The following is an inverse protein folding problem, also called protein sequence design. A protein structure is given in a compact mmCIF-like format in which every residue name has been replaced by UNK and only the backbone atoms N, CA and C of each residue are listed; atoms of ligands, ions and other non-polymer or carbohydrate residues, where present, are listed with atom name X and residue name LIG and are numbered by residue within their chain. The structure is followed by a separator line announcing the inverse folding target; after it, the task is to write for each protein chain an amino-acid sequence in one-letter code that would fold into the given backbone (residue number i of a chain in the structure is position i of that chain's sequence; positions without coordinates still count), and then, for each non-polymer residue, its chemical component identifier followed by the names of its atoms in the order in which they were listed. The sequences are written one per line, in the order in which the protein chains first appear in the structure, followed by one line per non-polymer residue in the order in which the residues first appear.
data_IF_130570988597
#
_entry.id   IF_130570988597
#
_cell.length_a   1.000
_cell.length_b   1.000
_cell.length_c   1.000
_cell.angle_alpha   90.00
_cell.angle_beta   90.00
_cell.angle_gamma   90.00
#
_symmetry.space_group_name_H-M   'P 1'
#
loop_
_entity.id
_entity.type
_entity.pdbx_description
1 polymer ?
#
# COMPACT_ATOMS: atom_id res chain seq x y z
N UNK A 1 31.63 -48.65 12.12
CA UNK A 1 30.31 -48.39 13.28
C UNK A 1 30.92 -46.93 14.29
N UNK A 2 30.20 -45.75 14.20
CA UNK A 2 29.92 -44.61 15.44
C UNK A 2 30.19 -43.45 14.46
N UNK A 3 29.67 -42.79 14.35
CA UNK A 3 28.75 -41.43 14.87
C UNK A 3 29.30 -39.74 14.06
N UNK A 4 29.23 -40.10 12.77
CA UNK A 4 29.06 -38.39 11.94
C UNK A 4 28.59 -37.40 13.24
N UNK A 5 28.69 -36.50 13.34
CA UNK A 5 28.43 -35.06 12.71
C UNK A 5 27.29 -34.40 13.78
N UNK A 6 27.19 -33.92 14.99
CA UNK A 6 26.60 -33.25 15.38
C UNK A 6 27.37 -31.71 15.58
N UNK A 7 27.30 -30.70 14.89
CA UNK A 7 27.64 -29.62 15.00
C UNK A 7 26.42 -28.85 15.89
N UNK A 8 27.03 -28.63 16.87
CA UNK A 8 26.19 -27.76 17.87
C UNK A 8 25.76 -26.66 17.59
N UNK A 9 25.20 -26.11 16.06
CA UNK A 9 24.60 -24.64 16.08
C UNK A 9 23.42 -24.89 17.75
N UNK A 10 24.15 -24.01 18.49
CA UNK A 10 23.77 -23.29 20.09
C UNK A 10 23.23 -22.23 19.25
N UNK A 11 21.67 -22.24 18.88
CA UNK A 11 20.92 -21.15 18.86
C UNK A 11 20.25 -21.04 20.04
N UNK A 12 20.55 -19.88 20.27
CA UNK A 12 20.68 -19.19 21.64
C UNK A 12 18.90 -18.83 22.08
N UNK A 13 18.32 -20.16 22.98
CA UNK A 13 17.21 -19.96 23.19
C UNK A 13 16.79 -18.50 23.80
N UNK A 14 16.02 -17.87 22.84
CA UNK A 14 15.93 -16.61 23.41
C UNK A 14 15.38 -16.49 24.32
N UNK A 15 15.86 -15.62 25.11
CA UNK A 15 14.98 -15.94 26.70
C UNK A 15 13.67 -14.89 27.01
N UNK A 16 13.06 -16.37 27.96
CA UNK A 16 11.31 -15.65 27.75
C UNK A 16 11.52 -14.70 28.60
N UNK A 17 11.26 -13.53 27.88
CA UNK A 17 10.52 -12.00 28.91
C UNK A 17 9.05 -12.47 28.96
N UNK A 18 8.60 -12.47 29.98
CA UNK A 18 7.40 -12.09 30.57
C UNK A 18 6.12 -10.89 29.74
N UNK A 19 5.05 -11.06 29.73
CA UNK A 19 4.32 -10.13 28.69
C UNK A 19 4.75 -8.99 29.26
N UNK A 20 4.53 -7.68 28.99
CA UNK A 20 5.00 -5.94 29.52
C UNK A 20 3.52 -6.40 30.12
N UNK A 21 3.67 -5.46 31.92
CA UNK A 21 2.44 -5.71 32.67
C UNK A 21 1.70 -4.00 32.24
N UNK A 22 2.50 -3.39 31.74
CA UNK A 22 2.75 -1.57 31.86
C UNK A 22 2.28 -1.36 30.56
N UNK A 23 1.36 0.01 30.25
CA UNK A 23 0.65 0.43 28.75
C UNK A 23 2.01 0.88 28.31
N UNK A 24 3.04 1.55 28.82
CA UNK A 24 4.58 2.20 28.50
C UNK A 24 5.31 1.29 27.84
N UNK A 25 5.48 -0.01 28.99
CA UNK A 25 6.22 -1.00 28.44
C UNK A 25 5.47 -1.54 27.18
N UNK A 26 3.91 -2.08 27.06
CA UNK A 26 3.76 -2.76 25.68
C UNK A 26 3.84 -1.12 24.40
N UNK A 27 3.60 -0.23 24.78
CA UNK A 27 3.98 0.36 23.42
C UNK A 27 5.22 0.31 22.91
N UNK A 28 6.31 0.15 24.15
CA UNK A 28 7.65 -0.43 23.86
C UNK A 28 8.13 -1.27 22.89
N UNK A 29 7.56 -2.08 23.10
CA UNK A 29 7.52 -3.66 23.02
C UNK A 29 6.72 -3.82 21.38
N UNK A 30 5.54 -2.68 21.13
CA UNK A 30 5.04 -2.72 19.19
C UNK A 30 6.06 -2.29 17.99
N UNK A 31 7.25 -2.27 18.57
CA UNK A 31 8.38 -1.68 17.51
C UNK A 31 8.27 -2.36 16.55
N UNK A 32 9.00 -3.77 16.07
CA UNK A 32 8.56 -4.55 15.12
C UNK A 32 6.96 -5.11 14.83
N UNK A 33 6.22 -5.22 15.23
CA UNK A 33 4.56 -4.63 15.01
C UNK A 33 4.07 -3.66 14.45
N UNK A 34 4.50 -2.67 14.56
CA UNK A 34 4.26 -1.47 13.96
C UNK A 34 4.87 -1.32 12.77
N UNK A 35 6.18 -1.81 12.50
CA UNK A 35 6.74 -1.63 11.32
C UNK A 35 6.26 -2.60 10.49
N UNK A 36 5.64 -4.13 10.62
CA UNK A 36 5.32 -5.16 9.90
C UNK A 36 3.59 -4.23 9.67
N UNK A 37 2.99 -3.66 10.59
CA UNK A 37 2.12 -3.45 10.05
C UNK A 37 1.49 -2.10 8.92
N UNK A 38 2.74 -1.15 9.05
CA UNK A 38 3.16 0.07 8.17
C UNK A 38 2.99 -0.36 6.75
N UNK A 39 3.76 -1.21 6.72
CA UNK A 39 4.48 -1.94 5.63
C UNK A 39 3.21 -3.36 4.70
N UNK A 40 2.15 -2.96 5.38
CA UNK A 40 1.02 -3.77 4.68
C UNK A 40 -0.42 -2.85 4.19
N UNK A 41 -0.01 -1.66 4.64
CA UNK A 41 -0.77 -1.00 3.63
C UNK A 41 -0.39 0.10 2.83
N UNK A 42 -1.05 -0.40 1.48
CA UNK A 42 -1.11 0.17 0.57
C UNK A 42 -1.41 0.84 -0.21
N UNK A 43 -0.58 1.54 -1.24
CA UNK A 43 -1.13 2.83 -1.73
C UNK A 43 -2.43 2.68 -2.71
N UNK A 44 -3.01 1.37 -3.47
CA UNK A 44 -4.14 0.83 -3.18
C UNK A 44 -5.23 0.88 -2.74
N UNK A 45 -4.84 0.21 -1.13
CA UNK A 45 -5.60 0.82 -0.52
C UNK A 45 -6.29 1.95 0.03
N UNK A 46 -4.89 2.93 -0.61
CA UNK A 46 -5.65 4.39 -0.05
C UNK A 46 -6.13 5.24 -1.50
N UNK A 47 -5.78 4.68 -2.39
CA UNK A 47 -6.68 5.46 -3.51
C UNK A 47 -7.83 4.99 -3.49
N UNK A 48 -8.08 3.38 -3.55
CA UNK A 48 -9.00 2.30 -4.32
C UNK A 48 -10.72 2.74 -3.22
N UNK A 49 -10.38 2.93 -1.93
CA UNK A 49 -10.65 2.53 -0.72
C UNK A 49 -11.40 4.67 -0.91
N UNK A 50 -10.42 5.67 -1.21
CA UNK A 50 -11.19 6.60 -1.13
C UNK A 50 -12.03 7.11 -2.61
N UNK A 51 -11.92 6.42 -3.34
CA UNK A 51 -12.94 6.50 -4.59
C UNK A 51 -14.12 6.05 -4.17
N UNK A 52 -13.80 4.71 -4.24
CA UNK A 52 -15.04 4.10 -3.45
C UNK A 52 -15.73 4.94 -2.21
N UNK A 53 -15.61 5.91 -1.58
CA UNK A 53 -15.86 6.16 -0.25
C UNK A 53 -16.60 7.35 -1.24
N UNK A 54 -15.67 8.41 -1.70
CA UNK A 54 -16.07 9.60 -2.65
C UNK A 54 -17.69 8.67 -3.79
N UNK A 55 -17.63 8.07 -4.22
CA UNK A 55 -18.82 7.56 -5.01
C UNK A 55 -20.05 6.86 -4.35
N UNK A 56 -20.01 6.42 -3.46
CA UNK A 56 -20.46 5.13 -2.70
C UNK A 56 -21.23 6.10 -1.04
N UNK A 57 -20.79 7.01 -0.85
CA UNK A 57 -20.42 7.41 0.66
C UNK A 57 -20.41 6.62 2.10
N UNK A 58 -20.05 6.71 2.92
CA UNK A 58 -20.33 5.83 4.13
C UNK A 58 -21.03 4.27 4.04
N UNK A 59 -21.88 4.27 3.24
CA UNK A 59 -22.82 2.65 3.14
C UNK A 59 -21.89 1.45 3.07
N UNK A 60 -20.65 1.41 2.83
CA UNK A 60 -19.57 0.73 2.67
C UNK A 60 -18.69 0.48 4.47
N UNK A 61 -19.32 1.62 4.59
CA UNK A 61 -17.93 1.19 6.05
C UNK A 61 -18.27 0.03 6.71
N UNK A 62 -19.36 -0.94 7.28
CA UNK A 62 -19.63 -1.73 7.50
C UNK A 62 -18.26 -2.67 6.86
N UNK A 63 -18.82 -3.11 6.12
CA UNK A 63 -17.70 -4.16 5.41
C UNK A 63 -16.04 -3.88 5.76
N UNK A 64 -15.81 -2.49 5.83
CA UNK A 64 -14.49 -2.15 6.42
C UNK A 64 -14.31 -2.53 7.86
N UNK A 65 -15.05 -2.62 9.20
CA UNK A 65 -15.31 -2.67 10.04
C UNK A 65 -15.00 -4.35 10.17
N UNK A 66 -15.78 -5.03 9.36
CA UNK A 66 -16.35 -6.84 8.79
C UNK A 66 -15.05 -7.21 8.99
N UNK A 67 -14.49 -6.56 7.96
CA UNK A 67 -12.91 -7.20 7.51
C UNK A 67 -11.89 -7.06 8.51
N UNK A 68 -11.63 -5.95 8.88
CA UNK A 68 -11.02 -5.73 10.26
C UNK A 68 -11.11 -6.95 11.02
N UNK A 69 -12.07 -7.18 11.47
CA UNK A 69 -12.43 -8.21 12.64
C UNK A 69 -12.19 -9.44 12.10
N UNK A 70 -12.46 -9.68 11.00
CA UNK A 70 -12.45 -11.47 10.44
C UNK A 70 -11.02 -11.49 10.20
N UNK A 71 -9.89 -10.26 9.82
CA UNK A 71 -8.44 -10.60 9.41
C UNK A 71 -8.19 -10.69 10.36
N UNK A 72 -8.41 -9.98 11.83
CA UNK A 72 -7.62 -10.12 13.33
C UNK A 72 -7.75 -11.51 13.67
N UNK A 73 -9.31 -11.80 13.92
CA UNK A 73 -9.45 -13.40 14.21
C UNK A 73 -8.14 -14.46 13.63
N UNK A 74 -8.57 -14.31 12.16
CA UNK A 74 -7.70 -15.06 11.43
C UNK A 74 -6.27 -15.01 11.77
N UNK A 75 -5.69 -14.04 11.94
CA UNK A 75 -4.44 -13.50 11.91
C UNK A 75 -3.79 -14.37 13.56
N UNK A 76 -4.80 -13.92 14.73
CA UNK A 76 -4.51 -14.85 15.92
C UNK A 76 -4.80 -15.81 15.88
N UNK A 77 -5.84 -17.25 15.19
CA UNK A 77 -5.92 -18.34 14.82
C UNK A 77 -4.67 -18.79 14.02
N UNK A 78 -4.33 -18.47 12.92
CA UNK A 78 -2.63 -18.47 12.12
C UNK A 78 -1.66 -18.99 13.11
N UNK A 79 -1.51 -17.37 14.13
CA UNK A 79 -0.66 -17.03 14.62
C UNK A 79 -0.47 -18.50 16.43
N UNK A 80 -1.55 -18.84 16.80
CA UNK A 80 -1.52 -19.90 18.15
C UNK A 80 -1.65 -20.92 17.24
N UNK A 81 -1.85 -21.06 16.16
CA UNK A 81 -1.41 -22.48 15.20
C UNK A 81 0.24 -22.99 14.85
N UNK A 82 0.59 -21.54 15.10
CA UNK A 82 2.54 -21.49 14.70
C UNK A 82 2.87 -22.23 15.81
N UNK A 83 2.66 -21.13 16.86
CA UNK A 83 3.23 -21.22 18.23
C UNK A 83 2.80 -22.49 19.10
N UNK A 84 1.27 -23.08 18.87
CA UNK A 84 1.16 -24.40 19.68
C UNK A 84 1.69 -25.54 19.18
N UNK A 85 1.87 -25.24 17.79
CA UNK A 85 2.75 -27.05 16.87
C UNK A 85 4.05 -26.89 16.36
N UNK A 86 4.66 -25.24 16.36
CA UNK A 86 5.88 -25.21 16.14
C UNK A 86 6.50 -25.31 14.55
N UNK A 87 5.36 -24.97 13.85
CA UNK A 87 5.40 -25.49 13.05
C UNK A 87 5.11 -24.27 11.86
N UNK A 88 5.17 -23.96 10.55
CA UNK A 88 5.24 -22.46 10.16
C UNK A 88 3.62 -22.71 9.47
N UNK A 89 3.20 -21.19 9.25
CA UNK A 89 1.22 -21.44 8.78
C UNK A 89 1.80 -22.13 7.71
N UNK A 90 2.62 -22.03 6.53
CA UNK A 90 2.23 -23.06 5.10
C UNK A 90 2.59 -23.98 5.64
N UNK A 91 3.25 -24.86 6.52
CA UNK A 91 3.44 -25.99 6.76
C UNK A 91 1.94 -26.52 6.85
N UNK A 92 1.29 -26.05 7.96
CA UNK A 92 -0.03 -26.13 8.86
C UNK A 92 -1.41 -26.21 7.37
N UNK A 93 -1.48 -25.03 6.79
CA UNK A 93 -1.83 -25.09 5.33
C UNK A 93 -2.11 -25.94 4.69
N UNK A 94 -0.48 -26.68 4.41
CA UNK A 94 -0.88 -28.17 3.05
C UNK A 94 -1.13 -29.43 3.97
N UNK A 95 -1.68 -29.30 5.30
CA UNK A 95 -2.36 -30.37 5.70
C UNK A 95 -3.89 -30.62 5.57
N UNK A 96 -4.54 -29.07 5.33
CA UNK A 96 -6.06 -28.67 5.28
C UNK A 96 -6.39 -29.78 4.13
N UNK A 97 -7.72 -30.78 4.17
CA UNK A 97 -7.85 -31.59 3.65
C UNK A 97 -8.40 -30.62 2.20
N UNK A 98 -8.43 -31.41 0.82
CA UNK A 98 -8.56 -30.21 -0.62
C UNK A 98 -7.87 -31.31 -1.34
N UNK A 99 -8.33 -30.10 -2.66
CA UNK A 99 -7.99 -30.84 -3.88
C UNK A 99 -6.16 -30.66 -3.82
N UNK A 100 -4.87 -31.67 -4.62
CA UNK A 100 -3.76 -31.69 -4.16
C UNK A 100 -3.67 -31.70 -5.50
N UNK A 101 -2.40 -30.86 -6.16
CA UNK A 101 -2.00 -30.19 -7.25
C UNK A 101 -0.75 -30.33 -7.15
N UNK A 102 -0.10 -31.21 -8.26
CA UNK A 102 1.57 -31.82 -7.98
C UNK A 102 2.19 -31.81 -6.42
N UNK A 103 1.37 -32.97 -6.18
CA UNK A 103 1.82 -33.09 -4.44
C UNK A 103 1.78 -32.38 -3.53
N UNK A 104 1.25 -31.10 -3.94
CA UNK A 104 1.20 -29.95 -2.79
C UNK A 104 -0.28 -29.46 -3.01
N UNK A 105 -0.76 -29.26 -1.52
CA UNK A 105 -2.19 -28.69 -0.91
C UNK A 105 -2.52 -27.34 -2.03
N UNK A 106 -3.84 -27.53 -2.15
CA UNK A 106 -4.35 -26.05 -2.70
C UNK A 106 -4.04 -24.79 -2.23
N UNK A 107 -4.05 -24.65 -1.32
CA UNK A 107 -3.78 -23.43 -0.25
C UNK A 107 -1.97 -23.00 -0.32
N UNK A 108 -0.98 -24.17 -0.94
CA UNK A 108 -0.03 -23.99 -0.85
C UNK A 108 0.44 -23.39 -2.63
N UNK A 109 -0.67 -23.18 -3.34
CA UNK A 109 -0.65 -22.69 -4.57
C UNK A 109 -1.39 -21.50 -4.55
N UNK A 110 -2.07 -21.30 -3.92
CA UNK A 110 -3.02 -19.83 -3.86
C UNK A 110 -2.11 -19.26 -2.69
N UNK A 111 -0.97 -19.55 -2.08
CA UNK A 111 -0.06 -18.81 -1.24
C UNK A 111 1.13 -18.42 -2.16
N UNK A 112 1.61 -19.45 -3.52
CA UNK A 112 2.53 -19.01 -4.36
C UNK A 112 1.70 -17.89 -5.38
N UNK A 113 0.54 -17.83 -5.56
CA UNK A 113 0.08 -17.11 -6.64
C UNK A 113 0.15 -15.88 -5.90
N UNK A 114 -0.25 -15.94 -4.32
CA UNK A 114 -0.34 -14.30 -3.70
C UNK A 114 0.99 -13.91 -3.58
N UNK A 115 1.53 -14.75 -3.35
CA UNK A 115 3.14 -14.06 -3.26
C UNK A 115 3.77 -13.13 -4.61
N UNK A 116 3.50 -13.79 -5.83
CA UNK A 116 3.38 -12.96 -7.11
C UNK A 116 2.79 -11.94 -7.26
N UNK A 117 1.32 -11.80 -6.71
CA UNK A 117 0.59 -10.78 -6.60
C UNK A 117 1.28 -9.40 -5.52
N UNK A 118 2.00 -10.34 -4.37
CA UNK A 118 2.16 -9.27 -3.82
C UNK A 118 3.22 -8.50 -4.24
N UNK A 119 4.48 -9.25 -5.26
CA UNK A 119 5.38 -8.49 -5.82
C UNK A 119 4.80 -7.55 -6.91
N UNK A 120 3.99 -7.77 -8.07
CA UNK A 120 3.15 -6.80 -8.39
C UNK A 120 2.60 -5.23 -7.53
N UNK A 121 1.95 -5.83 -6.31
CA UNK A 121 1.68 -4.82 -5.26
C UNK A 121 2.82 -3.90 -5.51
N UNK A 122 3.76 -3.91 -5.00
CA UNK A 122 5.35 -3.21 -5.03
C UNK A 122 5.48 -2.35 -5.57
N UNK A 123 5.09 -3.22 -7.09
CA UNK A 123 5.49 -2.39 -8.26
C UNK A 123 4.81 -1.23 -8.39
N UNK A 124 3.02 -1.57 -8.38
CA UNK A 124 2.03 -0.36 -8.42
C UNK A 124 2.36 0.54 -7.01
N UNK A 125 2.76 -0.07 -5.87
CA UNK A 125 3.79 1.49 -4.97
C UNK A 125 4.31 2.03 -5.41
N UNK A 126 5.40 1.73 -6.15
CA UNK A 126 6.75 2.08 -6.67
C UNK A 126 6.06 3.50 -7.65
N UNK A 127 4.97 2.92 -8.28
CA UNK A 127 4.77 3.40 -10.10
C UNK A 127 4.15 4.46 -8.88
N UNK A 128 2.65 4.72 -8.26
CA UNK A 128 2.15 5.57 -7.90
C UNK A 128 3.31 6.51 -7.32
N UNK A 129 3.85 6.11 -6.42
CA UNK A 129 5.00 7.18 -5.73
C UNK A 129 6.10 7.94 -6.95
N UNK A 130 6.15 7.34 -7.93
CA UNK A 130 6.90 7.76 -8.71
C UNK A 130 6.11 8.98 -9.79
N UNK A 131 4.94 8.74 -9.88
CA UNK A 131 4.03 9.71 -10.41
C UNK A 131 3.18 10.72 -10.06
N UNK A 132 3.09 10.67 -8.38
CA UNK A 132 3.10 11.59 -7.65
C UNK A 132 3.89 12.60 -7.27
N UNK A 133 5.56 12.15 -7.33
CA UNK A 133 6.16 12.62 -7.03
C UNK A 133 7.07 13.95 -8.66
N UNK A 134 6.43 13.26 -9.49
CA UNK A 134 6.83 13.93 -11.23
C UNK A 134 5.49 14.93 -10.83
N UNK A 135 4.37 14.83 -10.66
CA UNK A 135 3.51 15.64 -10.56
C UNK A 135 3.98 16.85 -9.12
N UNK A 136 4.32 16.91 -8.32
CA UNK A 136 4.67 17.57 -7.41
C UNK A 136 6.02 18.12 -7.68
N UNK A 137 7.00 17.77 -8.39
CA UNK A 137 8.08 18.48 -8.63
C UNK A 137 8.52 17.70 -10.19
N UNK A 138 8.23 18.20 -10.89
CA UNK A 138 8.81 17.89 -12.27
C UNK A 138 10.13 18.63 -12.75
N UNK A 139 10.94 17.17 -13.05
CA UNK A 139 12.08 17.23 -13.46
C UNK A 139 12.33 17.74 -14.80
N UNK A 140 12.04 17.27 -15.74
CA UNK A 140 12.15 18.46 -17.03
C UNK A 140 11.55 19.17 -17.95
N UNK A 141 11.57 19.97 -18.49
CA UNK A 141 10.36 20.80 -19.63
C UNK A 141 9.60 19.91 -19.70
N UNK A 142 9.94 18.51 -20.38
CA UNK A 142 8.64 17.95 -20.60
C UNK A 142 7.45 17.49 -19.96
N UNK A 143 8.07 17.01 -18.58
CA UNK A 143 7.29 16.86 -17.39
C UNK A 143 6.11 18.42 -17.00
N UNK A 144 7.10 19.60 -17.26
CA UNK A 144 6.37 21.08 -16.29
C UNK A 144 5.22 20.89 -17.57
N UNK A 145 5.46 20.77 -19.02
CA UNK A 145 4.46 20.83 -20.02
C UNK A 145 3.37 19.89 -19.95
N UNK A 146 3.69 18.56 -19.49
CA UNK A 146 2.59 17.62 -19.17
C UNK A 146 1.94 18.01 -18.26
N UNK A 147 2.63 18.27 -17.25
CA UNK A 147 1.96 18.81 -16.02
C UNK A 147 1.16 19.47 -16.35
N UNK A 148 1.11 20.99 -16.82
CA UNK A 148 0.37 22.14 -16.88
C UNK A 148 -1.13 21.39 -17.62
N UNK A 149 -0.78 20.85 -18.91
CA UNK A 149 -1.41 20.46 -19.87
C UNK A 149 -2.68 19.49 -19.42
N UNK A 150 -2.20 18.64 -18.07
CA UNK A 150 -3.31 17.47 -17.40
C UNK A 150 -3.82 18.45 -16.53
N UNK A 151 -3.31 19.62 -15.86
CA UNK A 151 -4.23 20.52 -14.94
C UNK A 151 -5.43 21.38 -16.15
N UNK A 152 -5.03 21.79 -17.10
CA UNK A 152 -5.57 21.67 -17.90
C UNK A 152 -6.85 21.09 -18.36
N UNK A 153 -6.39 19.82 -18.55
CA UNK A 153 -7.69 19.25 -19.12
C UNK A 153 -8.70 18.68 -17.89
N UNK A 154 -7.85 18.59 -16.67
CA UNK A 154 -8.78 18.71 -15.48
C UNK A 154 -9.50 19.83 -15.20
N UNK A 155 -9.36 20.82 -15.48
CA UNK A 155 -10.28 22.18 -15.38
C UNK A 155 -11.31 21.62 -16.19
N UNK A 156 -11.09 21.76 -17.50
CA UNK A 156 -11.90 21.36 -18.75
C UNK A 156 -13.22 20.64 -18.05
N UNK A 157 -12.68 19.21 -17.69
CA UNK A 157 -13.57 18.18 -17.18
C UNK A 157 -14.41 18.25 -16.04
N UNK A 158 -13.77 19.14 -14.83
CA UNK A 158 -14.81 19.76 -14.10
C UNK A 158 -15.78 21.18 -14.50
N UNK A 159 -15.11 21.75 -15.44
CA UNK A 159 -15.95 23.12 -15.74
C UNK A 159 -17.32 22.04 -16.69
N UNK A 160 -16.48 21.43 -17.61
CA UNK A 160 -17.84 20.20 -18.41
C UNK A 160 -18.86 19.55 -17.07
N UNK A 161 -18.28 19.17 -16.20
CA UNK A 161 -19.15 18.44 -15.43
C UNK A 161 -19.93 19.05 -14.41
N UNK A 162 -19.39 20.35 -14.02
CA UNK A 162 -20.29 21.52 -13.47
C UNK A 162 -21.62 22.01 -14.47
N UNK A 163 -21.35 22.21 -15.56
CA UNK A 163 -21.85 22.44 -16.89
C UNK A 163 -23.25 21.56 -17.23
N UNK A 164 -22.55 20.17 -17.37
CA UNK A 164 -23.75 19.50 -16.94
C UNK A 164 -24.67 19.19 -16.52
N UNK A 165 -24.47 19.99 -14.67
CA UNK A 165 -25.61 19.66 -13.20
C UNK A 165 -25.60 20.78 -13.18
N UNK A 166 -25.50 22.01 -13.81
CA UNK A 166 -26.59 23.27 -14.21
C UNK A 166 -27.06 23.42 -15.42
N UNK A 167 -26.82 22.52 -16.49
CA UNK A 167 -27.90 22.55 -17.90
C UNK A 167 -27.34 23.83 -18.70
N UNK A 168 -26.04 24.08 -18.87
CA UNK A 168 -25.92 25.32 -19.27
C UNK A 168 -26.13 24.96 -20.60
N UNK A 169 -26.36 26.08 -21.87
CA UNK A 169 -26.37 26.00 -23.06
C UNK A 169 -25.14 25.59 -24.18
N UNK A 170 -24.36 25.91 -23.38
CA UNK A 170 -22.98 25.91 -23.97
C UNK A 170 -21.86 24.46 -23.65
N UNK A 171 -22.97 23.63 -23.09
CA UNK A 171 -22.68 22.13 -23.09
C UNK A 171 -22.23 21.35 -24.12
N UNK A 172 -22.63 21.44 -25.43
CA UNK A 172 -22.30 20.57 -26.88
C UNK A 172 -20.82 21.47 -27.22
N UNK A 173 -20.82 22.63 -26.83
CA UNK A 173 -19.33 23.32 -27.17
C UNK A 173 -18.08 22.84 -26.30
N UNK A 174 -18.52 22.57 -24.83
CA UNK A 174 -17.39 22.10 -23.92
C UNK A 174 -16.89 20.78 -24.07
N UNK A 175 -17.87 19.99 -24.35
CA UNK A 175 -17.93 18.23 -24.67
C UNK A 175 -16.94 18.18 -25.83
N UNK A 176 -17.03 19.12 -26.73
CA UNK A 176 -16.30 18.80 -28.24
C UNK A 176 -14.84 19.51 -27.70
N UNK A 177 -14.64 20.64 -27.31
CA UNK A 177 -13.21 21.29 -26.82
C UNK A 177 -12.63 20.08 -25.59
N UNK A 178 -13.04 19.24 -24.66
CA UNK A 178 -12.65 18.62 -23.87
C UNK A 178 -12.36 16.74 -24.60
N UNK A 179 -13.44 16.15 -25.26
CA UNK A 179 -13.02 15.71 -26.41
C UNK A 179 -11.53 16.09 -27.41
N UNK A 180 -11.26 16.82 -27.81
CA UNK A 180 -10.19 17.61 -28.42
C UNK A 180 -9.13 17.56 -27.47
N UNK A 181 -8.89 17.99 -26.05
CA UNK A 181 -8.03 18.36 -25.45
C UNK A 181 -7.52 16.69 -25.20
N UNK A 182 -8.77 15.69 -25.12
CA UNK A 182 -8.35 13.93 -24.33
C UNK A 182 -7.41 13.82 -25.92
N UNK A 183 -8.00 13.62 -27.17
CA UNK A 183 -7.30 13.38 -28.28
C UNK A 183 -5.77 13.94 -28.06
N UNK A 184 -5.29 15.50 -27.98
CA UNK A 184 -4.47 15.92 -27.73
C UNK A 184 -3.44 14.87 -26.88
N UNK A 185 -4.20 14.63 -25.07
CA UNK A 185 -3.07 13.91 -24.31
C UNK A 185 -2.64 12.73 -24.64
N UNK A 186 -3.45 12.22 -25.94
CA UNK A 186 -3.30 10.57 -26.54
C UNK A 186 -2.22 10.55 -27.04
N UNK A 187 -1.88 11.34 -27.91
CA UNK A 187 -0.55 11.80 -29.09
C UNK A 187 0.44 12.41 -28.41
N UNK A 188 0.42 12.85 -27.04
CA UNK A 188 1.56 13.74 -26.41
C UNK A 188 2.65 12.47 -25.69
N UNK A 189 3.91 12.30 -26.20
CA UNK A 189 4.83 11.33 -26.04
C UNK A 189 4.75 11.68 -24.07
N UNK A 190 4.58 10.56 -23.49
CA UNK A 190 4.68 10.79 -21.57
C UNK A 190 6.16 10.85 -21.53
N UNK A 191 6.20 11.89 -20.53
CA UNK A 191 7.38 12.02 -19.91
C UNK A 191 7.85 11.03 -19.30
N UNK A 192 9.25 11.00 -19.26
CA UNK A 192 10.61 10.16 -18.67
C UNK A 192 9.98 10.35 -16.87
N UNK A 193 9.57 11.48 -16.57
CA UNK A 193 9.62 12.08 -15.59
C UNK A 193 9.74 10.45 -13.94
N UNK A 194 8.27 10.12 -14.54
CA UNK A 194 7.66 9.47 -13.06
C UNK A 194 8.70 8.07 -13.57
N UNK A 195 9.08 7.45 -14.66
CA UNK A 195 9.93 6.64 -14.59
C UNK A 195 11.36 6.93 -13.97
N UNK A 196 11.70 7.90 -14.02
CA UNK A 196 13.46 8.76 -13.36
C UNK A 196 13.14 8.78 -12.07
N UNK A 197 11.70 8.99 -11.36
CA UNK A 197 11.71 9.07 -9.98
C UNK A 197 11.61 8.14 -9.11
N UNK A 198 10.81 6.48 -10.17
CA UNK A 198 11.06 5.30 -9.29
C UNK A 198 11.96 4.50 -9.55
N UNK A 199 13.17 4.87 -10.40
CA UNK A 199 14.28 4.47 -10.65
C UNK A 199 14.89 4.93 -9.15
N UNK A 200 15.24 5.87 -9.37
CA UNK A 200 15.63 7.02 -8.11
C UNK A 200 15.06 6.36 -6.49
N UNK A 201 14.11 6.36 -6.32
CA UNK A 201 13.23 5.63 -5.18
C UNK A 201 14.00 4.22 -4.83
N UNK A 202 13.68 3.26 -5.91
CA UNK A 202 14.51 2.10 -5.91
C UNK A 202 15.84 2.12 -5.50
N UNK A 203 17.01 2.89 -6.16
CA UNK A 203 18.15 2.93 -5.66
C UNK A 203 17.77 3.62 -4.35
N UNK A 204 17.26 4.71 -3.84
CA UNK A 204 17.32 5.16 -2.50
C UNK A 204 16.78 4.09 -1.81
N UNK A 205 15.97 3.25 -2.20
CA UNK A 205 15.65 2.05 -1.45
C UNK A 205 16.18 1.27 -1.24
N UNK A 206 17.29 0.80 -2.39
CA UNK A 206 18.25 -0.14 -2.34
C UNK A 206 18.97 0.19 -1.45
N UNK A 207 19.86 1.43 -1.05
CA UNK A 207 20.71 1.85 -0.56
C UNK A 207 20.42 1.50 1.19
N UNK A 208 19.21 2.47 1.30
CA UNK A 208 18.42 1.48 3.54
C UNK A 208 18.72 0.10 3.09
N UNK A 209 17.98 0.11 2.37
CA UNK A 209 18.34 -1.74 2.78
C UNK A 209 19.85 -2.38 2.95
N UNK A 210 20.57 -2.05 1.63
CA UNK A 210 21.85 -2.65 1.80
C UNK A 210 22.68 -2.13 3.54
N UNK A 211 22.02 -0.74 3.78
CA UNK A 211 22.58 -0.21 5.11
C UNK A 211 22.78 -1.34 6.31
N UNK A 212 21.96 -2.06 6.21
CA UNK A 212 21.58 -3.23 7.37
C UNK A 212 21.25 -2.62 8.81
N UNK A 213 21.01 -1.27 9.01
CA UNK A 213 20.39 -0.99 10.28
C UNK A 213 19.43 -1.47 10.29
N UNK A 214 18.86 -2.27 10.70
CA UNK A 214 17.18 -2.40 11.25
C UNK A 214 16.16 -1.09 12.22
N UNK A 215 17.52 -0.59 13.25
CA UNK A 215 16.84 0.55 14.05
C UNK A 215 16.68 1.94 13.36
N UNK A 216 17.55 1.95 12.46
CA UNK A 216 17.21 3.38 10.96
C UNK A 216 15.95 2.77 10.35
N UNK A 217 15.56 1.96 9.66
CA UNK A 217 14.32 1.39 9.25
C UNK A 217 12.89 1.39 10.12
N UNK A 218 13.34 1.19 11.37
CA UNK A 218 12.26 1.13 12.71
C UNK A 218 11.94 2.82 12.78
N UNK A 219 12.75 3.76 13.05
CA UNK A 219 12.59 5.05 12.98
C UNK A 219 12.13 5.98 11.94
N UNK A 220 12.63 5.37 10.79
CA UNK A 220 12.15 5.95 10.07
C UNK A 220 10.66 5.58 9.06
N UNK A 221 9.98 4.61 9.42
CA UNK A 221 8.70 4.09 9.13
C UNK A 221 8.06 4.33 10.31
N UNK A 222 8.08 4.36 11.50
CA UNK A 222 7.64 5.09 12.68
C UNK A 222 7.33 6.04 12.18
N UNK A 223 8.32 7.57 11.91
CA UNK A 223 7.80 8.49 11.79
C UNK A 223 7.04 8.86 10.19
N UNK A 224 6.84 8.17 9.39
CA UNK A 224 5.94 8.06 8.07
C UNK A 224 4.83 7.66 8.37
N UNK A 225 4.52 6.69 9.10
CA UNK A 225 3.16 6.13 9.67
C UNK A 225 2.34 7.37 10.66
N UNK A 226 3.32 7.88 11.26
CA UNK A 226 2.57 9.04 12.29
C UNK A 226 2.19 9.92 10.83
N UNK A 227 3.24 10.66 10.31
CA UNK A 227 3.11 11.81 9.45
C UNK A 227 1.56 11.62 8.33
N UNK A 228 1.22 10.33 7.76
CA UNK A 228 0.63 10.23 7.98
C UNK A 228 -0.75 9.98 7.77
N UNK A 229 -0.38 8.93 9.16
CA UNK A 229 -1.51 9.56 10.00
C UNK A 229 -2.39 10.66 10.12
N UNK A 230 -1.47 11.64 10.44
CA UNK A 230 -1.83 13.28 11.07
C UNK A 230 -1.91 13.81 9.80
N UNK A 231 -1.34 13.42 8.45
CA UNK A 231 -1.97 14.27 7.53
C UNK A 231 -3.54 13.61 7.00
N UNK A 232 -3.97 12.24 7.67
CA UNK A 232 -4.94 11.87 7.05
C UNK A 232 -5.90 12.50 8.20
N UNK A 233 -5.84 12.75 9.61
CA UNK A 233 -6.88 13.71 10.29
C UNK A 233 -7.11 15.09 9.89
N UNK A 234 -5.66 15.55 9.29
CA UNK A 234 -5.81 16.89 8.95
C UNK A 234 -6.62 16.54 8.03
N UNK A 235 -6.83 16.00 6.92
CA UNK A 235 -7.29 16.37 5.65
C UNK A 235 -9.02 16.34 6.17
N UNK A 236 -9.58 15.12 7.59
CA UNK A 236 -10.53 14.97 7.89
C UNK A 236 -11.13 16.10 8.54
N UNK A 237 -10.53 16.96 9.37
CA UNK A 237 -10.65 18.31 10.13
C UNK A 237 -10.88 19.70 9.05
N UNK A 238 -10.09 19.91 8.10
CA UNK A 238 -10.26 20.57 6.69
C UNK A 238 -11.45 20.22 6.19
N UNK A 239 -11.31 18.91 5.45
CA UNK A 239 -12.80 19.04 5.24
C UNK A 239 -14.47 19.12 5.47
N UNK A 240 -14.06 18.70 7.16
CA UNK A 240 -15.00 19.63 8.23
C UNK A 240 -15.20 20.90 7.96
N UNK A 241 -13.70 21.61 7.64
CA UNK A 241 -14.20 23.15 7.61
C UNK A 241 -14.62 24.28 6.76
N UNK A 242 -14.78 23.10 5.54
CA UNK A 242 -15.09 23.89 3.82
C UNK A 242 -16.63 23.55 4.08
N UNK A 243 -16.92 24.78 4.21
CA UNK A 243 -18.59 24.93 4.38
C UNK A 243 -19.25 25.19 3.01
N UNK A 244 -19.39 23.93 2.85
CA UNK A 244 -20.33 23.22 1.20
C UNK A 244 -21.72 23.79 1.72
#
# INVERSE_FOLDING_TARGET
MDNNQNEQVGEKLEEYTPPPKTFWKTITALGPGIILASSIVGSGELIATTVVGAKVGFSLLWLIILGCAVKVAAQIEIGRNAITWGRTPLASFDRVPGPRVAGRGWIYWCWAVMMMLIVVQQGGILAGVGQSLAAALPLTTAGRDEGTFHEDLAKAEIDTALARLKNRADLEAMEKSLVALRGQAEEQNASHDASIYAVLMALVTGVLLASGRYGLIERLSLVLVLAFTLFTFLAVVMLQADPN
#
